data_IF_898762027586
#
_entry.id   IF_898762027586
#
_cell.length_a   1.000
_cell.length_b   1.000
_cell.length_c   1.000
_cell.angle_alpha   90.00
_cell.angle_beta   90.00
_cell.angle_gamma   90.00
#
_symmetry.space_group_name_H-M   'P 1'
#
loop_
_entity.id
_entity.type
_entity.pdbx_description
1 polymer ?
#
# COMPACT_ATOMS: atom_id res chain seq x y z
N UNK A 1 -4.09 -20.48 44.59
CA UNK A 1 -4.52 -20.73 43.22
C UNK A 1 -4.31 -19.71 42.69
N UNK A 2 -3.95 -19.86 41.60
CA UNK A 2 -3.68 -18.37 40.39
C UNK A 2 -5.23 -18.44 39.39
N UNK A 3 -5.74 -17.87 39.61
CA UNK A 3 -7.13 -16.70 38.90
C UNK A 3 -6.60 -16.57 37.68
N UNK A 4 -7.15 -16.87 36.54
CA UNK A 4 -6.84 -16.57 35.67
C UNK A 4 -7.81 -15.71 34.88
N UNK A 5 -7.23 -14.59 35.52
CA UNK A 5 -7.87 -13.04 34.90
C UNK A 5 -8.36 -13.22 32.99
N UNK A 6 -9.58 -13.69 32.93
CA UNK A 6 -9.95 -13.84 31.40
C UNK A 6 -10.03 -11.99 31.10
N UNK A 7 -9.22 -11.43 30.23
CA UNK A 7 -9.47 -10.05 29.49
C UNK A 7 -9.92 -10.20 28.43
N UNK A 8 -11.40 -9.56 28.26
CA UNK A 8 -12.03 -9.99 27.09
C UNK A 8 -11.19 -8.44 25.90
N UNK A 9 -10.46 -9.33 24.96
CA UNK A 9 -9.93 -9.13 24.04
C UNK A 9 -10.90 -8.95 22.85
N UNK A 10 -11.15 -7.11 22.75
CA UNK A 10 -11.49 -6.70 21.50
C UNK A 10 -11.68 -7.62 20.27
N UNK A 11 -11.89 -8.73 20.12
CA UNK A 11 -11.75 -9.51 19.16
C UNK A 11 -13.40 -9.75 17.78
N UNK A 12 -13.98 -8.45 18.21
CA UNK A 12 -14.90 -7.97 17.22
C UNK A 12 -14.79 -7.07 16.16
N UNK A 13 -13.89 -6.85 16.14
CA UNK A 13 -14.05 -5.48 15.18
C UNK A 13 -12.84 -5.57 14.37
N UNK A 14 -12.09 -6.79 14.22
CA UNK A 14 -10.80 -6.66 13.11
C UNK A 14 -11.62 -7.12 11.80
N UNK A 15 -12.65 -7.39 11.53
CA UNK A 15 -13.07 -7.61 9.95
C UNK A 15 -13.89 -5.51 9.42
N UNK A 16 -12.91 -4.66 9.07
CA UNK A 16 -13.96 -3.66 8.50
C UNK A 16 -14.87 -4.03 6.84
N UNK A 17 -15.56 -4.81 6.57
CA UNK A 17 -16.30 -5.46 5.71
C UNK A 17 -15.87 -5.90 4.70
N UNK A 18 -16.50 -6.07 3.50
CA UNK A 18 -16.11 -6.54 2.22
C UNK A 18 -16.92 -5.26 1.28
N UNK A 19 -16.54 -4.53 0.52
CA UNK A 19 -17.24 -3.79 -0.37
C UNK A 19 -16.95 -4.37 -1.95
N UNK A 20 -18.06 -4.81 -3.05
CA UNK A 20 -17.61 -5.19 -4.30
C UNK A 20 -16.34 -6.08 -4.20
N UNK A 21 -16.47 -7.07 -3.18
CA UNK A 21 -15.09 -7.80 -3.07
C UNK A 21 -13.93 -7.39 -2.64
N UNK A 22 -13.70 -6.26 -2.06
CA UNK A 22 -12.92 -4.97 -1.63
C UNK A 22 -12.90 -5.16 -0.68
N UNK A 23 -11.84 -5.16 0.17
CA UNK A 23 -11.60 -5.18 1.81
C UNK A 23 -12.05 -4.00 2.41
N UNK A 24 -12.58 -3.41 3.22
CA UNK A 24 -12.70 -2.51 4.13
C UNK A 24 -13.39 -1.26 3.08
N UNK A 25 -12.47 0.03 3.37
CA UNK A 25 -12.60 1.29 2.70
C UNK A 25 -12.03 1.11 1.15
N UNK A 26 -11.08 -0.31 0.95
CA UNK A 26 -10.40 -0.17 -0.30
C UNK A 26 -11.23 0.10 -1.99
N UNK A 27 -12.35 0.17 -1.69
CA UNK A 27 -13.50 0.27 -2.70
C UNK A 27 -13.28 2.26 -2.92
N UNK A 28 -13.10 3.01 -2.11
CA UNK A 28 -13.40 4.11 -2.33
C UNK A 28 -11.87 4.75 -3.18
N UNK A 29 -10.86 4.09 -3.14
CA UNK A 29 -9.69 4.70 -3.74
C UNK A 29 -9.84 4.66 -5.42
N UNK A 30 -10.77 3.06 -5.74
CA UNK A 30 -11.28 3.02 -6.92
C UNK A 30 -11.85 3.66 -7.66
N UNK A 31 -12.87 3.87 -6.78
CA UNK A 31 -14.22 4.78 -7.41
C UNK A 31 -13.62 6.50 -7.56
N UNK A 32 -13.02 7.21 -6.80
CA UNK A 32 -12.15 8.61 -6.93
C UNK A 32 -11.48 7.68 -8.26
N UNK A 33 -10.49 7.19 -8.17
CA UNK A 33 -9.39 6.90 -9.25
C UNK A 33 -10.76 6.76 -11.05
N UNK A 34 -11.99 6.01 -10.68
CA UNK A 34 -12.22 6.07 -11.93
C UNK A 34 -13.07 7.54 -12.21
N UNK A 35 -13.50 8.20 -10.86
CA UNK A 35 -14.12 9.66 -11.28
C UNK A 35 -12.81 11.00 -12.30
N UNK A 36 -12.14 10.19 -11.42
CA UNK A 36 -10.44 11.70 -11.77
C UNK A 36 -10.20 10.94 -13.38
N UNK A 37 -10.37 9.82 -13.19
CA UNK A 37 -9.81 9.54 -14.87
C UNK A 37 -10.58 9.47 -15.74
N UNK A 38 -11.92 9.33 -15.47
CA UNK A 38 -12.89 9.81 -16.61
C UNK A 38 -12.99 11.97 -17.12
N UNK A 39 -12.64 12.52 -15.93
CA UNK A 39 -12.12 13.84 -15.85
C UNK A 39 -11.44 14.36 -16.56
N UNK A 40 -9.95 13.69 -16.43
CA UNK A 40 -9.01 13.58 -17.14
C UNK A 40 -8.98 13.39 -18.31
N UNK A 41 -9.54 12.66 -18.83
CA UNK A 41 -9.75 12.07 -20.44
C UNK A 41 -10.74 12.94 -20.49
N UNK A 42 -11.87 13.39 -20.24
CA UNK A 42 -12.47 14.54 -20.76
C UNK A 42 -11.81 15.98 -20.52
N UNK A 43 -11.02 16.13 -19.75
CA UNK A 43 -10.25 17.76 -19.58
C UNK A 43 -9.27 17.60 -21.06
N UNK A 44 -8.96 16.50 -21.25
CA UNK A 44 -7.62 16.14 -22.41
C UNK A 44 -8.90 16.65 -23.70
N UNK A 45 -9.85 15.70 -23.20
CA UNK A 45 -9.94 15.65 -24.86
C UNK A 45 -10.71 16.82 -25.64
N UNK A 46 -11.71 17.49 -24.66
CA UNK A 46 -12.96 18.34 -24.57
C UNK A 46 -12.07 20.01 -24.73
N UNK A 47 -10.96 20.30 -23.04
CA UNK A 47 -10.52 21.45 -23.17
C UNK A 47 -9.57 21.48 -23.41
N UNK A 48 -8.10 20.29 -23.39
CA UNK A 48 -7.15 20.91 -24.20
C UNK A 48 -7.06 20.13 -25.65
N UNK A 49 -8.00 19.91 -26.20
CA UNK A 49 -7.96 19.66 -27.75
C UNK A 49 -6.99 18.34 -28.17
N UNK A 50 -6.58 17.26 -27.55
CA UNK A 50 -6.04 16.13 -27.88
C UNK A 50 -7.07 15.33 -28.55
N UNK A 51 -6.77 14.96 -29.18
CA UNK A 51 -7.25 13.58 -29.99
C UNK A 51 -7.63 12.71 -29.07
N UNK A 52 -8.94 12.16 -28.94
CA UNK A 52 -9.65 11.50 -28.17
C UNK A 52 -9.14 9.58 -27.57
N UNK A 53 -8.68 9.13 -28.76
CA UNK A 53 -7.53 8.20 -28.57
C UNK A 53 -6.76 8.37 -27.37
N UNK A 54 -5.68 9.36 -27.61
CA UNK A 54 -4.88 9.90 -26.62
C UNK A 54 -5.21 10.31 -25.14
N UNK A 55 -6.20 11.17 -25.29
CA UNK A 55 -6.67 11.53 -24.29
C UNK A 55 -7.30 10.31 -23.08
N UNK A 56 -8.31 9.16 -23.96
CA UNK A 56 -8.70 8.41 -23.69
C UNK A 56 -7.53 7.51 -22.92
N UNK A 57 -6.43 7.08 -23.38
CA UNK A 57 -5.27 6.46 -22.79
C UNK A 57 -4.73 7.05 -21.60
N UNK A 58 -4.20 8.02 -21.59
CA UNK A 58 -3.96 8.77 -20.77
C UNK A 58 -4.65 9.35 -19.17
N UNK A 59 -5.81 9.39 -20.07
CA UNK A 59 -6.84 9.55 -18.86
C UNK A 59 -6.94 8.18 -18.23
N UNK A 60 -6.85 7.02 -18.82
CA UNK A 60 -6.93 5.66 -18.27
C UNK A 60 -5.76 5.63 -16.90
N UNK A 61 -4.89 6.04 -17.41
CA UNK A 61 -3.30 5.78 -16.08
C UNK A 61 -4.01 5.49 -15.22
N UNK A 62 -4.52 6.78 -14.20
CA UNK A 62 -4.67 7.44 -13.10
C UNK A 62 -5.61 6.05 -12.72
N UNK A 63 -6.59 5.33 -12.96
CA UNK A 63 -7.30 3.76 -12.58
C UNK A 63 -6.80 2.82 -12.50
N UNK A 64 -5.87 2.87 -14.02
CA UNK A 64 -4.80 1.54 -13.60
C UNK A 64 -4.21 1.52 -12.87
N UNK A 65 -3.46 2.27 -12.45
CA UNK A 65 -2.65 2.29 -11.50
C UNK A 65 -3.17 1.92 -10.27
N UNK A 66 -4.52 2.55 -9.77
CA UNK A 66 -5.17 2.21 -8.80
C UNK A 66 -5.65 0.83 -8.28
N UNK A 67 -6.15 0.44 -9.57
CA UNK A 67 -6.73 -1.03 -9.83
C UNK A 67 -5.37 -1.96 -9.33
N UNK A 68 -4.27 -1.64 -10.27
CA UNK A 68 -2.79 -2.72 -9.84
C UNK A 68 -2.40 -2.59 -8.43
N UNK A 69 -2.77 -1.11 -7.51
CA UNK A 69 -2.57 -1.46 -6.71
C UNK A 69 -3.49 -2.19 -5.74
N UNK A 70 -4.71 -1.60 -5.84
CA UNK A 70 -5.66 -2.22 -4.98
C UNK A 70 -5.59 -3.56 -5.35
N UNK A 71 -5.62 -4.47 -6.49
CA UNK A 71 -6.00 -5.85 -6.58
C UNK A 71 -4.44 -6.67 -6.48
N UNK A 72 -3.36 -5.91 -6.86
CA UNK A 72 -2.00 -6.71 -6.85
C UNK A 72 -1.61 -7.04 -5.13
N UNK A 73 -1.86 -5.83 -4.63
CA UNK A 73 -0.99 -5.32 -3.76
C UNK A 73 -1.63 -5.30 -2.21
N UNK A 74 -3.28 -4.79 -2.06
CA UNK A 74 -4.19 -4.56 -1.42
C UNK A 74 -4.69 -5.82 -0.24
N UNK A 75 -5.39 -6.51 -1.64
CA UNK A 75 -6.36 -7.45 -1.61
C UNK A 75 -6.38 -8.97 -1.52
N UNK A 76 -6.48 -9.26 -0.03
CA UNK A 76 -6.30 -10.54 0.22
C UNK A 76 -4.21 -10.14 0.77
N UNK A 77 -4.16 -9.26 0.60
CA UNK A 77 -2.67 -9.13 1.33
C UNK A 77 -2.58 -8.23 2.79
N UNK A 78 -1.77 -9.14 3.32
CA UNK A 78 -1.59 -8.67 5.12
C UNK A 78 -1.22 -7.18 5.05
N UNK A 79 -1.63 -6.42 6.20
CA UNK A 79 -1.78 -5.02 6.63
C UNK A 79 -0.15 -4.74 6.28
N UNK A 80 0.09 -3.72 5.48
CA UNK A 80 1.33 -3.23 5.27
C UNK A 80 2.06 -3.82 4.23
N UNK A 81 1.71 -4.45 3.60
CA UNK A 81 2.56 -5.30 2.02
C UNK A 81 2.61 -4.42 1.25
N UNK A 82 1.85 -3.87 0.65
CA UNK A 82 2.03 -2.48 -0.14
C UNK A 82 2.73 -1.72 -0.15
N UNK A 83 3.05 -1.25 1.28
CA UNK A 83 4.31 -0.53 1.41
C UNK A 83 5.57 -0.76 1.60
N UNK A 84 5.60 -2.26 1.62
CA UNK A 84 7.23 -3.08 1.85
C UNK A 84 7.41 -3.31 0.87
N UNK A 85 6.48 -3.82 -0.18
CA UNK A 85 7.14 -3.61 -1.33
C UNK A 85 7.49 -2.72 -2.39
N UNK A 86 6.54 -1.39 -2.04
CA UNK A 86 6.99 -0.60 -2.61
C UNK A 86 8.48 0.16 -2.32
N UNK A 87 8.97 -0.02 -0.76
CA UNK A 87 10.03 0.20 -0.36
C UNK A 87 11.17 -0.58 -0.92
N UNK A 88 10.89 -1.97 -0.89
CA UNK A 88 11.55 -3.15 -1.55
C UNK A 88 12.13 -2.21 -3.06
N UNK A 89 11.23 -2.02 -3.68
CA UNK A 89 11.57 -1.88 -5.53
C UNK A 89 11.97 0.19 -5.29
N UNK A 90 11.67 0.93 -4.61
CA UNK A 90 12.65 1.66 -4.32
C UNK A 90 14.31 1.79 -3.42
N UNK A 91 14.30 0.71 -2.94
CA UNK A 91 15.61 0.35 -2.92
C UNK A 91 15.78 0.33 -0.98
N UNK A 92 14.74 0.94 -0.05
CA UNK A 92 15.02 1.27 1.17
C UNK A 92 15.17 0.08 1.96
N UNK A 93 14.76 -1.48 1.53
CA UNK A 93 14.60 -2.92 2.27
C UNK A 93 16.00 -3.20 2.91
N UNK A 94 16.77 -2.01 3.78
CA UNK A 94 17.99 -2.77 4.02
C UNK A 94 17.90 -2.44 5.99
N UNK A 95 17.45 -3.58 6.10
CA UNK A 95 17.53 -3.61 7.74
C UNK A 95 19.10 -3.92 8.15
N UNK A 96 19.83 -3.92 7.55
CA UNK A 96 21.71 -4.09 7.85
C UNK A 96 21.82 -3.16 8.79
N UNK A 97 22.19 -3.53 9.55
CA UNK A 97 23.26 -2.45 10.61
C UNK A 97 23.89 -1.32 9.59
N UNK A 98 24.37 -0.30 9.75
CA UNK A 98 25.19 0.03 9.16
C UNK A 98 26.80 -0.30 9.35
N UNK A 99 27.78 -0.77 8.35
CA UNK A 99 29.09 -1.73 8.97
C UNK A 99 29.84 -0.51 9.91
N UNK A 100 30.04 0.37 9.98
CA UNK A 100 30.52 1.10 10.74
C UNK A 100 29.70 0.90 12.65
N UNK A 101 28.65 0.10 12.94
CA UNK A 101 27.51 0.23 13.90
C UNK A 101 28.02 -1.45 14.11
N UNK A 102 28.02 -2.43 12.94
CA UNK A 102 28.40 -3.72 12.92
C UNK A 102 29.79 -4.04 13.54
N UNK A 103 30.55 -3.01 13.42
CA UNK A 103 31.98 -3.49 14.01
C UNK A 103 32.08 -2.63 15.29
N UNK A 104 31.53 -1.90 15.70
CA UNK A 104 31.79 -1.42 17.45
C UNK A 104 30.67 -2.55 17.97
N UNK A 105 30.30 -3.01 17.66
CA UNK A 105 29.23 -4.55 18.37
C UNK A 105 30.03 -5.57 18.22
N UNK A 106 30.68 -5.74 17.04
CA UNK A 106 31.60 -6.52 17.31
C UNK A 106 33.22 -6.70 18.29
N UNK A 107 33.88 -5.75 18.28
CA UNK A 107 34.84 -5.28 18.84
C UNK A 107 33.96 -4.94 20.42
N UNK A 108 32.91 -5.00 20.76
CA UNK A 108 32.90 -4.37 21.63
C UNK A 108 32.80 -6.22 22.37
N UNK A 109 31.98 -6.74 21.73
CA UNK A 109 32.18 -8.06 21.90
C UNK A 109 33.18 -9.15 22.35
N UNK A 110 34.38 -8.89 21.37
CA UNK A 110 35.37 -9.28 21.84
C UNK A 110 36.41 -8.36 22.85
N UNK A 111 36.26 -7.73 23.07
CA UNK A 111 36.44 -6.74 24.81
C UNK A 111 36.29 -7.21 25.83
N UNK A 112 34.77 -7.98 26.27
CA UNK A 112 34.23 -8.50 27.17
C UNK A 112 34.53 -9.88 27.35
N UNK A 113 35.75 -10.78 26.32
CA UNK A 113 35.77 -12.21 26.80
C UNK A 113 37.26 -11.74 26.71
#
# INVERSE_FOLDING_TARGET
>A
MNELRFTDTNSADDSAGQVFGLDGNLYLPVVLGAIGSLGLAAVLGLLAGTGWFIAGVAGALPLAAILGWALLLKHNKPAGYDRDRIEQWLGGGHFTLNPAEQQNLTDTEVANT
#
